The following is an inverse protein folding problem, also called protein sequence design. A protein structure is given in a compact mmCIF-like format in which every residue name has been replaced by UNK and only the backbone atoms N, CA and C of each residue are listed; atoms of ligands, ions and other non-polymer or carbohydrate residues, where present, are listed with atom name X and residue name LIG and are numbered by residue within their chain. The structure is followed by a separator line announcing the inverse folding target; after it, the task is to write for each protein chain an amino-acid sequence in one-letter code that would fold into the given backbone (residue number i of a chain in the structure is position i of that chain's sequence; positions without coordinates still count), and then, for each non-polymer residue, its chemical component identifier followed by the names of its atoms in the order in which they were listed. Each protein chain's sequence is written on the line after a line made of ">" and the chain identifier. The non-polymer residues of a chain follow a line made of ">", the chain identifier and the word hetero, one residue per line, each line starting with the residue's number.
data_IF_546959955537
#
_entry.id   IF_546959955537
#
_cell.length_a   1.000
_cell.length_b   1.000
_cell.length_c   1.000
_cell.angle_alpha   90.00
_cell.angle_beta   90.00
_cell.angle_gamma   90.00
#
_symmetry.space_group_name_H-M   'P 1'
#
loop_
_entity.id
_entity.type
_entity.pdbx_description
1 polymer ?
#
# COMPACT_ATOMS: atom_id res chain seq x y z
N UNK A 1 48.03 10.93 3.62
CA UNK A 1 47.81 9.39 3.63
C UNK A 1 47.10 8.56 4.00
N UNK A 2 46.72 9.24 5.53
CA UNK A 2 45.62 8.31 6.79
C UNK A 2 44.62 8.83 6.37
N UNK A 3 44.40 10.49 6.60
CA UNK A 3 43.38 11.50 6.11
C UNK A 3 42.21 11.36 5.30
N UNK A 4 43.10 11.02 3.87
CA UNK A 4 42.49 10.13 2.51
C UNK A 4 41.71 9.05 2.74
N UNK A 5 42.37 8.10 3.67
CA UNK A 5 40.77 7.01 3.70
C UNK A 5 40.00 7.17 4.67
N UNK A 6 40.58 7.89 5.46
CA UNK A 6 39.01 8.21 6.71
C UNK A 6 37.94 8.95 5.96
N UNK A 7 38.49 10.10 5.09
CA UNK A 7 37.47 10.97 4.59
C UNK A 7 36.80 10.11 3.43
N UNK A 8 37.14 9.64 2.99
CA UNK A 8 36.20 8.18 1.44
C UNK A 8 35.87 7.12 2.53
N UNK A 9 36.22 6.85 3.77
CA UNK A 9 35.21 6.05 4.50
C UNK A 9 34.06 6.26 4.88
N UNK A 10 34.18 7.95 5.87
CA UNK A 10 33.29 8.49 5.99
C UNK A 10 31.76 8.75 5.22
N UNK A 11 32.60 9.77 3.64
CA UNK A 11 31.33 9.51 2.66
C UNK A 11 31.17 8.23 2.04
N UNK A 12 31.69 7.07 2.09
CA UNK A 12 31.27 5.84 1.83
C UNK A 12 29.86 5.55 2.55
N UNK A 13 30.32 5.65 4.14
CA UNK A 13 29.41 5.13 5.50
C UNK A 13 28.22 6.39 5.04
N UNK A 14 27.85 7.40 4.75
CA UNK A 14 27.01 8.40 4.44
C UNK A 14 26.03 8.18 3.41
N UNK A 15 27.06 7.59 2.12
CA UNK A 15 26.15 7.54 0.97
C UNK A 15 25.50 6.13 1.28
N UNK A 16 25.98 5.52 2.04
CA UNK A 16 25.35 4.39 1.61
C UNK A 16 23.82 4.09 3.28
N UNK A 17 23.92 4.51 4.35
CA UNK A 17 23.21 4.80 5.25
C UNK A 17 22.23 5.95 4.73
N UNK A 18 22.08 6.99 3.53
CA UNK A 18 21.86 7.99 2.50
C UNK A 18 20.74 6.67 1.86
N UNK A 19 21.16 5.54 1.04
CA UNK A 19 20.46 4.80 0.52
C UNK A 19 19.35 4.00 0.96
N UNK A 20 20.19 3.59 2.48
CA UNK A 20 19.39 2.96 3.03
C UNK A 20 17.90 3.60 4.09
N UNK A 21 18.19 4.85 4.40
CA UNK A 21 16.98 5.68 4.64
C UNK A 21 16.16 5.54 3.88
N UNK A 22 16.60 5.81 2.25
CA UNK A 22 15.41 5.91 1.27
C UNK A 22 14.96 4.91 1.04
N UNK A 23 15.30 3.84 1.05
CA UNK A 23 14.73 2.37 0.92
C UNK A 23 13.71 1.87 2.10
N UNK A 24 14.14 2.45 3.29
CA UNK A 24 13.67 2.31 4.35
C UNK A 24 12.37 2.88 4.30
N UNK A 25 12.24 4.20 3.59
CA UNK A 25 10.90 5.29 3.56
C UNK A 25 9.98 4.42 2.86
N UNK A 26 10.62 4.01 1.19
CA UNK A 26 9.71 3.21 0.48
C UNK A 26 9.32 2.08 1.29
N UNK A 27 9.81 1.33 1.78
CA UNK A 27 9.50 0.09 2.75
C UNK A 27 8.10 0.31 3.14
N UNK A 28 8.44 1.34 4.51
CA UNK A 28 7.64 1.85 5.01
C UNK A 28 6.29 2.81 4.46
N UNK A 29 6.33 3.49 3.45
CA UNK A 29 4.81 3.87 2.77
C UNK A 29 3.97 2.68 1.62
N UNK A 30 5.06 1.71 1.70
CA UNK A 30 4.30 0.65 0.59
C UNK A 30 3.42 0.25 1.87
N UNK A 31 4.15 -0.06 3.07
CA UNK A 31 3.18 -1.33 3.96
C UNK A 31 2.18 -0.32 4.80
N UNK A 32 1.95 0.69 4.75
CA UNK A 32 0.97 1.72 5.00
C UNK A 32 -0.25 1.52 4.15
N UNK A 33 0.68 1.74 3.15
CA UNK A 33 -0.89 1.58 1.97
C UNK A 33 -1.27 0.13 1.94
N UNK A 34 -0.77 -0.93 2.43
CA UNK A 34 -1.40 -1.93 2.28
C UNK A 34 -2.11 -2.91 3.92
N UNK A 35 -1.34 -2.10 5.16
CA UNK A 35 -1.82 -2.22 5.81
C UNK A 35 -2.23 -1.71 7.14
N UNK A 36 -3.72 -1.34 7.79
CA UNK A 36 -3.64 -0.64 9.03
C UNK A 36 -2.52 -0.17 9.54
N UNK A 37 -2.36 1.55 10.21
CA UNK A 37 -1.45 1.63 10.81
C UNK A 37 -0.85 0.98 12.31
N UNK A 38 -1.92 0.54 12.77
CA UNK A 38 -1.45 -0.36 13.81
C UNK A 38 -1.22 -2.01 13.59
N UNK A 39 -1.29 -1.87 12.88
CA UNK A 39 -1.05 -3.47 12.19
C UNK A 39 0.52 -3.47 11.53
N UNK A 40 0.69 -2.39 11.07
CA UNK A 40 1.70 -2.07 10.08
C UNK A 40 2.63 -1.72 11.52
N UNK A 41 2.76 -1.29 12.75
CA UNK A 41 3.71 -0.62 13.95
C UNK A 41 3.66 -2.21 14.69
N UNK A 42 3.12 -3.04 15.05
CA UNK A 42 2.52 -4.09 15.63
C UNK A 42 3.19 -5.35 14.67
N UNK A 43 3.52 -5.46 13.46
CA UNK A 43 4.37 -6.30 12.81
C UNK A 43 5.83 -5.78 12.71
N UNK A 44 5.96 -4.42 12.82
CA UNK A 44 7.74 -3.35 12.88
C UNK A 44 7.96 -3.98 14.27
N UNK A 45 6.77 -4.24 15.33
CA UNK A 45 7.47 -4.21 16.17
C UNK A 45 7.86 -6.24 16.88
N UNK A 46 7.64 -6.69 15.81
CA UNK A 46 7.48 -8.32 15.57
C UNK A 46 6.63 -8.65 16.72
N UNK A 47 5.32 -7.90 17.05
CA UNK A 47 4.19 -8.61 17.88
C UNK A 47 2.97 -9.47 17.16
N UNK A 48 3.00 -10.42 17.46
CA UNK A 48 1.65 -11.13 16.72
C UNK A 48 0.37 -9.90 16.93
N UNK A 49 -0.30 -10.07 15.69
CA UNK A 49 -1.42 -8.99 15.81
C UNK A 49 -2.63 -10.41 15.91
N UNK A 50 -3.14 -10.58 16.73
CA UNK A 50 -4.27 -11.09 17.01
C UNK A 50 -6.18 -11.02 16.49
N UNK A 51 -6.67 -11.32 16.20
CA UNK A 51 -7.86 -11.22 15.58
C UNK A 51 -8.48 -10.03 16.36
N UNK A 52 -8.82 -9.17 15.43
CA UNK A 52 -10.09 -8.25 16.12
C UNK A 52 -11.16 -8.56 15.68
N UNK A 53 -12.18 -8.59 16.75
CA UNK A 53 -13.48 -8.58 16.83
C UNK A 53 -13.99 -7.09 17.07
N UNK A 54 -14.99 -6.61 16.18
CA UNK A 54 -15.92 -5.48 15.98
C UNK A 54 -16.79 -5.68 16.38
N UNK A 55 -17.87 -4.73 17.33
CA UNK A 55 -19.07 -5.04 17.67
C UNK A 55 -20.10 -4.38 16.71
N UNK A 56 -19.59 -3.14 15.80
CA UNK A 56 -20.08 -2.55 14.87
C UNK A 56 -19.32 -2.33 13.87
N UNK A 57 -19.46 -3.24 12.52
CA UNK A 57 -19.08 -2.83 11.02
C UNK A 57 -20.38 -2.82 9.89
N UNK A 58 -19.66 -1.64 9.21
CA UNK A 58 -20.18 -1.74 7.71
C UNK A 58 -19.45 -2.37 6.74
N UNK A 59 -20.22 -3.52 6.16
CA UNK A 59 -19.02 -3.54 4.35
C UNK A 59 -19.91 -3.27 3.48
N UNK A 60 -19.38 -2.83 2.68
CA UNK A 60 -19.82 -2.30 1.15
C UNK A 60 -19.14 -3.53 0.35
N UNK A 61 -20.19 -4.31 -0.86
CA UNK A 61 -20.00 -5.17 -1.41
C UNK A 61 -20.93 -4.32 -2.74
N UNK A 62 -20.15 -4.19 -3.97
CA UNK A 62 -20.21 -3.46 -4.98
C UNK A 62 -19.97 -3.80 -6.35
N UNK A 63 -20.92 -4.23 -7.10
CA UNK A 63 -20.40 -4.96 -8.35
C UNK A 63 -20.94 -4.15 -9.28
N UNK A 64 -20.22 -4.12 -10.69
CA UNK A 64 -20.29 -3.47 -12.06
C UNK A 64 -21.51 -3.69 -12.53
N UNK A 65 -22.67 -4.08 -12.62
CA UNK A 65 -24.32 -3.86 -13.40
C UNK A 65 -23.55 -3.78 -15.37
N UNK A 66 -22.99 -5.43 -15.70
CA UNK A 66 -23.33 -5.14 -17.34
C UNK A 66 -21.85 -5.18 -17.58
N UNK A 67 -20.55 -5.19 -16.45
CA UNK A 67 -19.15 -5.22 -16.75
C UNK A 67 -18.86 -6.35 -18.01
N UNK A 68 -19.45 -7.33 -18.19
CA UNK A 68 -19.47 -8.36 -19.36
C UNK A 68 -20.02 -7.66 -20.44
N UNK A 69 -20.78 -7.14 -20.71
CA UNK A 69 -21.03 -6.46 -21.78
C UNK A 69 -20.46 -5.32 -22.13
N UNK A 70 -19.67 -4.45 -21.36
CA UNK A 70 -18.73 -3.46 -21.53
C UNK A 70 -17.64 -3.60 -21.91
N UNK A 71 -16.96 -5.06 -20.94
CA UNK A 71 -15.62 -5.48 -21.24
C UNK A 71 -15.79 -5.99 -22.92
N UNK A 72 -16.93 -6.53 -23.56
CA UNK A 72 -17.17 -7.33 -24.63
C UNK A 72 -16.97 -6.27 -25.97
N UNK A 73 -17.61 -5.09 -25.92
CA UNK A 73 -17.29 -3.67 -26.13
C UNK A 73 -16.44 -2.61 -26.68
N UNK A 74 -15.40 -2.93 -25.70
CA UNK A 74 -14.66 -1.96 -25.24
C UNK A 74 -13.08 -2.62 -25.89
N UNK A 75 -11.99 -2.05 -25.92
CA UNK A 75 -10.62 -2.79 -25.82
C UNK A 75 -10.74 -2.99 -24.49
N UNK A 76 -9.13 -3.97 -24.29
CA UNK A 76 -8.73 -4.25 -23.17
C UNK A 76 -7.93 -2.91 -22.45
N UNK A 77 -7.55 -1.83 -22.58
CA UNK A 77 -7.22 -0.40 -22.32
C UNK A 77 -8.23 0.44 -22.10
N UNK A 78 -9.32 0.40 -22.72
CA UNK A 78 -10.60 1.17 -21.84
C UNK A 78 -11.08 0.60 -21.02
N UNK A 79 -11.54 -1.07 -20.65
CA UNK A 79 -11.85 -1.11 -19.78
C UNK A 79 -10.76 -0.97 -18.32
N UNK A 80 -9.88 -1.04 -18.50
CA UNK A 80 -8.70 -0.65 -17.26
C UNK A 80 -8.96 0.22 -17.29
N UNK A 81 -8.94 1.78 -18.01
CA UNK A 81 -8.88 2.86 -17.44
C UNK A 81 -10.18 3.32 -17.29
N UNK A 82 -11.48 2.62 -17.59
CA UNK A 82 -12.85 2.95 -16.63
C UNK A 82 -12.41 2.43 -15.53
N UNK A 83 -11.53 1.10 -15.35
CA UNK A 83 -12.04 0.47 -13.87
C UNK A 83 -11.02 1.33 -13.23
N UNK A 84 -9.81 1.75 -13.63
CA UNK A 84 -8.70 2.79 -12.74
C UNK A 84 -9.82 4.12 -12.57
N UNK A 85 -10.54 4.95 -13.88
CA UNK A 85 -10.98 6.31 -12.82
C UNK A 85 -12.44 5.09 -12.24
N UNK A 86 -12.80 4.69 -11.72
CA UNK A 86 -13.65 4.29 -11.36
C UNK A 86 -13.60 4.37 -9.55
N UNK A 87 -12.15 3.05 -9.50
CA UNK A 87 -11.28 2.93 -8.10
C UNK A 87 -11.04 4.26 -7.46
N UNK A 88 -10.37 5.07 -8.49
CA UNK A 88 -9.27 6.05 -8.11
C UNK A 88 -10.85 7.29 -7.39
N UNK A 89 -11.89 7.28 -8.07
CA UNK A 89 -12.89 7.98 -7.55
C UNK A 89 -13.40 7.28 -6.41
N UNK A 90 -14.02 6.16 -6.19
CA UNK A 90 -14.29 5.41 -4.34
C UNK A 90 -12.72 5.78 -3.80
N UNK A 91 -11.96 5.39 -4.39
CA UNK A 91 -10.57 6.09 -3.34
C UNK A 91 -10.48 7.44 -2.86
N UNK A 92 -10.71 8.19 -3.42
CA UNK A 92 -11.27 9.90 -3.05
C UNK A 92 -12.03 10.08 -2.20
N UNK A 93 -13.12 8.79 -2.57
CA UNK A 93 -13.95 9.14 -2.12
C UNK A 93 -14.06 8.90 -0.77
N UNK A 94 -13.73 7.37 -0.12
CA UNK A 94 -13.25 7.22 0.55
C UNK A 94 -12.10 7.56 1.49
N UNK A 95 -11.03 8.00 1.02
CA UNK A 95 -10.28 8.90 1.32
C UNK A 95 -10.57 10.09 2.61
N UNK A 96 -11.93 10.09 2.48
CA UNK A 96 -12.38 11.23 3.25
C UNK A 96 -13.11 10.76 4.06
N UNK A 97 -13.41 9.17 4.49
CA UNK A 97 -14.03 8.33 5.64
C UNK A 97 -12.65 7.73 6.16
N UNK A 98 -12.95 7.44 7.44
CA UNK A 98 -11.88 6.27 8.00
C UNK A 98 -12.40 5.02 8.24
N UNK A 99 -12.10 4.56 6.64
CA UNK A 99 -12.47 3.44 6.35
C UNK A 99 -11.62 2.61 5.72
N UNK A 100 -11.41 1.01 6.01
CA UNK A 100 -10.62 0.51 5.54
C UNK A 100 -10.73 -0.13 4.55
N UNK A 101 -9.58 -0.04 3.48
CA UNK A 101 -9.89 -1.32 2.43
C UNK A 101 -9.22 -2.49 2.84
N UNK A 102 -10.32 -3.76 2.72
CA UNK A 102 -9.73 -5.12 3.05
C UNK A 102 -9.12 -5.87 1.79
N UNK A 103 -7.83 -5.89 1.92
CA UNK A 103 -7.28 -6.90 0.75
C UNK A 103 -7.98 -7.84 0.40
N UNK A 104 -8.39 -8.82 -0.39
CA UNK A 104 -8.92 -10.13 -0.43
C UNK A 104 -7.64 -10.92 -0.51
N UNK A 105 -7.22 -11.81 0.24
CA UNK A 105 -6.16 -12.91 0.14
C UNK A 105 -7.13 -14.15 -0.55
N UNK A 106 -7.01 -14.46 -2.03
CA UNK A 106 -7.46 -15.68 -2.01
C UNK A 106 -6.95 -16.69 -1.42
N UNK A 107 -7.83 -17.29 -0.37
CA UNK A 107 -7.47 -18.39 0.07
C UNK A 107 -7.17 -19.59 -0.60
N UNK A 108 -6.46 -20.35 -0.21
CA UNK A 108 -5.58 -21.36 -0.92
C UNK A 108 -6.68 -22.74 -1.14
#
# INVERSE_FOLDING_TARGET
>A
MMEDYSCRLEEQVKTRTRELEVEKRKKDLLIQRMLPPFVAEALKAGVAVAPESYDEVSIHISDIVGFATISAMSTPLQVVDLLNDLYTLFDKTIANYDVYEVGSTKGS
#
